data_IF_540898504643
#
_entry.id   IF_540898504643
#
_cell.length_a   1.000
_cell.length_b   1.000
_cell.length_c   1.000
_cell.angle_alpha   90.00
_cell.angle_beta   90.00
_cell.angle_gamma   90.00
#
_symmetry.space_group_name_H-M   'P 1'
#
loop_
_entity.id
_entity.type
_entity.pdbx_description
1 polymer ?
#
# COMPACT_ATOMS: atom_id res chain seq x y z
N UNK A 1 -6.91 2.13 3.00
CA UNK A 1 -5.64 2.56 3.13
C UNK A 1 -5.10 2.36 1.74
N UNK A 2 -4.33 3.02 0.96
CA UNK A 2 -3.59 2.35 0.12
C UNK A 2 -2.24 3.28 0.07
N UNK A 3 -0.91 2.70 -0.18
CA UNK A 3 0.49 3.08 0.17
C UNK A 3 1.02 2.81 -1.23
N UNK A 4 1.85 3.61 -1.78
CA UNK A 4 2.83 3.42 -3.20
C UNK A 4 4.22 3.87 -2.53
N UNK A 5 4.84 2.81 -2.97
CA UNK A 5 6.47 2.89 -2.25
C UNK A 5 7.52 3.13 -3.78
N UNK A 6 8.08 3.85 -3.68
CA UNK A 6 9.69 4.61 -4.46
C UNK A 6 10.55 3.66 -3.98
N UNK A 7 11.61 3.23 -4.25
CA UNK A 7 12.87 3.16 -3.51
C UNK A 7 13.82 3.88 -4.31
N UNK A 8 14.99 4.86 -4.39
CA UNK A 8 15.85 5.24 -4.85
C UNK A 8 16.65 4.39 -6.00
N UNK A 9 17.07 3.04 -5.63
CA UNK A 9 17.40 2.48 -6.04
C UNK A 9 16.77 1.12 -6.94
N UNK A 10 16.80 0.61 -7.77
CA UNK A 10 16.37 -0.86 -8.15
C UNK A 10 15.73 -1.59 -6.86
N UNK A 11 14.61 -2.48 -6.25
CA UNK A 11 13.98 -3.40 -5.71
C UNK A 11 14.18 -4.75 -6.17
N UNK A 12 15.33 -5.65 -5.69
CA UNK A 12 15.29 -6.76 -5.68
C UNK A 12 13.95 -7.87 -5.03
N UNK A 13 13.79 -7.33 -3.92
CA UNK A 13 12.59 -8.03 -3.47
C UNK A 13 12.39 -7.10 -2.01
N UNK A 14 10.77 -7.29 -1.40
CA UNK A 14 10.55 -6.90 -0.25
C UNK A 14 10.44 -8.29 0.93
N UNK A 15 11.31 -8.01 1.63
CA UNK A 15 11.21 -9.26 2.64
C UNK A 15 9.61 -9.25 3.10
N UNK A 16 9.05 -9.93 3.37
CA UNK A 16 7.55 -10.59 4.17
C UNK A 16 6.45 -9.30 3.59
N UNK A 17 6.30 -9.38 2.28
CA UNK A 17 5.33 -8.97 1.70
C UNK A 17 3.98 -9.29 1.93
N UNK A 18 3.03 -8.67 2.79
CA UNK A 18 1.85 -9.12 3.09
C UNK A 18 0.73 -9.30 1.83
N UNK A 19 0.59 -9.83 1.10
CA UNK A 19 -0.22 -10.43 0.33
C UNK A 19 -1.19 -10.68 0.43
N UNK A 20 -1.57 -10.99 1.74
CA UNK A 20 -3.08 -11.56 2.90
C UNK A 20 -3.70 -10.10 3.02
N UNK A 21 -3.19 -9.38 3.28
CA UNK A 21 -4.03 -8.11 3.83
C UNK A 21 -3.72 -7.21 3.09
N UNK A 22 -2.74 -7.20 2.17
CA UNK A 22 -2.46 -6.19 1.11
C UNK A 22 -2.54 -7.20 -0.37
N UNK A 23 -3.23 -5.79 -1.58
CA UNK A 23 -2.91 -6.41 -2.80
C UNK A 23 -2.60 -5.25 -3.51
N UNK A 24 -1.46 -5.29 -4.56
CA UNK A 24 -1.26 -4.29 -5.76
C UNK A 24 -1.87 -4.11 -6.41
N UNK A 25 -2.45 -3.31 -6.96
CA UNK A 25 -3.17 -2.70 -7.74
C UNK A 25 -2.27 -2.52 -9.61
N UNK A 26 -2.96 -2.71 -10.38
CA UNK A 26 -2.40 -2.44 -11.56
C UNK A 26 -1.77 -0.54 -11.53
N UNK A 27 -2.04 0.18 -11.22
CA UNK A 27 -1.75 1.52 -10.79
C UNK A 27 -0.48 1.73 -10.15
N UNK A 28 -0.03 0.17 -9.71
CA UNK A 28 1.00 0.53 -8.76
C UNK A 28 1.49 0.35 -6.89
N UNK A 29 -0.20 0.62 -6.70
CA UNK A 29 -0.35 0.86 -5.38
C UNK A 29 -0.52 -0.07 -4.62
N UNK A 30 -0.23 -0.54 -3.47
CA UNK A 30 -1.00 -1.55 -2.58
C UNK A 30 -2.03 -0.89 -1.50
N UNK A 31 -3.33 -2.03 -1.85
CA UNK A 31 -4.09 -1.51 -1.21
C UNK A 31 -4.73 -2.37 0.36
N UNK A 32 -5.06 -1.59 1.26
CA UNK A 32 -5.64 -2.59 2.28
C UNK A 32 -6.31 -2.57 2.30
N UNK A 33 -7.16 -4.29 2.64
CA UNK A 33 -8.33 -4.82 1.73
C UNK A 33 -9.34 -4.99 3.15
N UNK A 34 -8.72 -4.54 4.40
CA UNK A 34 -9.83 -4.46 5.19
C UNK A 34 -9.91 -2.82 6.04
N UNK A 35 -11.04 -2.75 6.66
CA UNK A 35 -11.48 -1.21 7.28
C UNK A 35 -10.57 -1.21 8.73
N UNK A 36 -10.09 -0.22 8.37
CA UNK A 36 -9.22 0.06 10.03
C UNK A 36 -10.24 0.78 11.01
N UNK A 37 -9.99 0.48 12.35
CA UNK A 37 -11.08 1.21 12.72
C UNK A 37 -10.10 2.46 13.48
N UNK A 38 -11.08 3.19 14.10
CA UNK A 38 -10.43 4.22 14.52
C UNK A 38 -9.05 4.34 15.47
N UNK A 39 -8.18 4.85 15.21
CA UNK A 39 -6.75 4.24 16.42
C UNK A 39 -6.19 3.03 16.06
N UNK A 40 -6.75 2.37 15.14
CA UNK A 40 -6.29 1.05 14.64
C UNK A 40 -4.74 1.37 13.47
N UNK A 41 -4.12 0.26 13.46
CA UNK A 41 -3.40 0.27 12.47
C UNK A 41 -3.40 -0.76 11.50
N UNK A 42 -3.06 -0.77 10.40
CA UNK A 42 -3.12 -1.76 8.86
C UNK A 42 -2.00 -2.94 9.72
N UNK A 43 -1.62 -4.37 9.10
CA UNK A 43 -0.39 -4.88 8.81
C UNK A 43 0.69 -4.34 8.55
N UNK A 44 2.01 -4.61 8.65
CA UNK A 44 3.35 -4.30 8.24
C UNK A 44 2.73 -4.53 6.63
N UNK A 45 2.97 -3.76 5.23
CA UNK A 45 3.13 -3.87 3.74
C UNK A 45 4.13 -4.50 3.93
N UNK A 46 5.64 -4.80 4.01
CA UNK A 46 6.86 -5.58 3.99
C UNK A 46 7.61 -5.12 5.65
N UNK A 47 8.62 -6.03 6.00
CA UNK A 47 9.45 -6.25 6.73
C UNK A 47 10.86 -5.59 6.41
N UNK A 48 11.54 -5.67 5.27
CA UNK A 48 12.41 -5.16 4.58
C UNK A 48 12.57 -4.95 3.17
N UNK A 49 13.77 -4.24 2.80
CA UNK A 49 13.65 -4.05 1.39
C UNK A 49 15.30 -4.95 0.84
N UNK A 50 15.70 -5.35 0.17
CA UNK A 50 16.73 -5.53 -0.42
C UNK A 50 17.25 -4.95 -2.08
N UNK A 51 17.74 -4.27 -2.07
CA UNK A 51 18.62 -3.65 -3.45
C UNK A 51 18.99 -4.58 -4.59
N UNK A 52 18.89 -4.53 -5.47
CA UNK A 52 19.84 -5.50 -6.45
C UNK A 52 21.24 -5.64 -6.27
N UNK A 53 21.83 -6.53 -6.92
CA UNK A 53 22.86 -6.70 -6.46
C UNK A 53 24.16 -5.84 -7.12
N UNK A 54 24.06 -5.49 -7.78
CA UNK A 54 24.57 -4.26 -8.84
C UNK A 54 24.81 -2.97 -8.24
N UNK A 55 24.19 -2.62 -6.81
CA UNK A 55 24.23 -1.42 -6.57
C UNK A 55 24.97 -1.03 -5.01
N UNK A 56 25.98 -1.02 -5.35
CA UNK A 56 26.99 -0.17 -3.69
C UNK A 56 26.62 0.94 -3.84
N UNK A 57 25.77 1.21 -3.04
CA UNK A 57 25.58 2.71 -2.63
C UNK A 57 25.95 2.58 -1.12
N UNK A 58 26.23 3.89 -0.52
CA UNK A 58 26.37 4.30 0.55
C UNK A 58 24.97 4.18 1.47
N UNK A 59 23.73 5.03 0.86
CA UNK A 59 22.55 5.48 1.32
C UNK A 59 21.78 4.29 0.24
N UNK A 60 20.49 4.36 1.10
CA UNK A 60 19.24 3.87 0.67
C UNK A 60 18.23 4.46 0.58
N UNK A 61 17.44 5.52 0.25
CA UNK A 61 15.96 5.79 0.42
C UNK A 61 15.07 5.23 0.09
N UNK A 62 14.18 5.27 0.86
CA UNK A 62 12.79 4.50 0.91
C UNK A 62 11.55 5.66 0.75
N UNK A 63 10.91 5.64 -0.26
CA UNK A 63 9.72 6.81 0.14
C UNK A 63 8.66 6.34 -0.35
N UNK A 64 7.44 6.59 0.98
CA UNK A 64 6.25 5.78 0.84
C UNK A 64 5.22 6.94 1.21
N UNK A 65 4.38 7.29 -0.16
CA UNK A 65 3.16 8.14 -0.11
C UNK A 65 1.99 6.86 0.60
N UNK A 66 1.14 7.70 1.38
CA UNK A 66 0.08 6.86 1.98
C UNK A 66 -1.08 7.72 2.00
N UNK A 67 -2.43 6.84 1.48
CA UNK A 67 -3.26 7.26 1.83
C UNK A 67 -4.79 6.94 2.23
N UNK A 68 -5.48 7.39 2.68
CA UNK A 68 -6.70 6.40 3.31
C UNK A 68 -7.95 7.19 2.71
N UNK A 69 -8.88 6.54 2.44
CA UNK A 69 -10.73 7.05 2.64
C UNK A 69 -11.22 6.21 3.78
N UNK A 70 -12.42 6.91 3.78
CA UNK A 70 -13.43 6.74 5.09
C UNK A 70 -14.29 5.39 4.40
N UNK A 71 -14.57 4.50 5.30
CA UNK A 71 -15.38 3.36 4.38
C UNK A 71 -16.81 3.90 4.69
N UNK A 72 -17.02 4.97 4.85
CA UNK A 72 -18.69 5.45 5.02
C UNK A 72 -18.86 6.82 4.22
N UNK A 73 -19.14 6.99 3.41
CA UNK A 73 -20.24 8.24 2.53
C UNK A 73 -21.70 8.69 2.82
N UNK A 74 -21.95 9.63 3.90
CA UNK A 74 -22.97 10.08 3.87
C UNK A 74 -23.87 8.47 5.11
N UNK A 75 -24.42 8.00 4.50
CA UNK A 75 -25.35 7.00 4.91
C UNK A 75 -24.74 5.60 4.20
N UNK A 76 -24.18 5.58 3.07
CA UNK A 76 -23.47 4.70 2.10
C UNK A 76 -22.23 4.14 2.83
N UNK A 77 -22.33 3.39 3.59
CA UNK A 77 -21.23 2.06 3.54
C UNK A 77 -21.02 1.24 2.54
N UNK A 78 -19.46 1.54 2.74
CA UNK A 78 -18.53 0.64 1.74
C UNK A 78 -17.89 -0.38 1.73
N UNK A 79 -18.28 -1.89 1.99
CA UNK A 79 -18.27 -2.86 2.06
C UNK A 79 -17.42 -3.49 1.49
N UNK A 80 -16.35 -3.06 0.39
CA UNK A 80 -14.92 -3.55 -0.39
C UNK A 80 -14.22 -2.33 0.13
N UNK A 81 -12.96 -2.59 -0.27
CA UNK A 81 -11.71 -0.93 -0.37
C UNK A 81 -11.95 -1.04 -1.93
N UNK A 82 -11.98 -1.83 -2.88
CA UNK A 82 -12.29 -1.32 -3.73
C UNK A 82 -13.59 -0.19 -4.25
N UNK A 83 -14.49 -0.83 -3.81
CA UNK A 83 -15.93 0.42 -3.96
C UNK A 83 -15.71 1.78 -3.24
N UNK A 84 -14.55 1.91 -2.60
CA UNK A 84 -14.40 3.02 -1.18
C UNK A 84 -13.52 3.89 -1.90
N UNK A 85 -12.50 2.92 -2.76
CA UNK A 85 -11.17 3.58 -3.54
C UNK A 85 -12.14 4.63 -4.98
N UNK A 86 -12.65 3.63 -5.64
CA UNK A 86 -13.50 3.55 -6.92
C UNK A 86 -14.25 5.29 -7.35
N UNK A 87 -14.75 5.72 -5.61
CA UNK A 87 -15.19 7.14 -5.35
C UNK A 87 -14.59 8.08 -5.66
N UNK A 88 -12.42 7.83 -5.33
CA UNK A 88 -11.76 8.78 -5.57
C UNK A 88 -11.11 8.15 -6.96
N UNK A 89 -11.58 7.67 -7.60
CA UNK A 89 -10.81 7.17 -9.23
C UNK A 89 -9.48 6.59 -8.67
N UNK A 90 -9.49 5.99 -7.24
CA UNK A 90 -8.61 4.69 -7.19
C UNK A 90 -8.97 3.12 -7.39
N UNK A 91 -8.64 2.23 -7.01
CA UNK A 91 -8.99 1.04 -6.83
C UNK A 91 -8.78 -0.34 -7.23
N UNK A 92 -7.16 0.03 -8.54
CA UNK A 92 -6.75 -1.00 -8.69
C UNK A 92 -7.10 -1.69 -9.97
N UNK A 93 -7.92 -1.39 -10.99
CA UNK A 93 -8.43 -1.71 -11.97
C UNK A 93 -7.38 -2.39 -13.22
#
# INVERSE_FOLDING_TARGET
VRAYITCSEPVKEFTGLDTTNWVKGNDGYYYYKKAVPVGGTTTYLFTGVTVADEYEQDNLEVTVYEESVQTTDGQKKYTSYQDAWKRFGGGGQ
#
